data_IF_907843338658
#
_entry.id   IF_907843338658
#
_cell.length_a   1.000
_cell.length_b   1.000
_cell.length_c   1.000
_cell.angle_alpha   90.00
_cell.angle_beta   90.00
_cell.angle_gamma   90.00
#
_symmetry.space_group_name_H-M   'P 1'
#
loop_
_entity.id
_entity.type
_entity.pdbx_description
1 polymer ?
#
# COMPACT_ATOMS: atom_id res chain seq x y z
N UNK A 1 2.37 1.90 24.27
CA UNK A 1 3.16 1.37 22.99
C UNK A 1 2.89 0.19 22.35
N UNK A 2 2.09 0.02 20.99
CA UNK A 2 1.79 -1.15 20.53
C UNK A 2 2.65 -1.71 20.20
N UNK A 3 3.40 -3.00 21.10
CA UNK A 3 4.40 -3.72 21.09
C UNK A 3 4.43 -4.86 19.26
N UNK A 4 4.13 -4.06 18.42
CA UNK A 4 4.49 -4.72 16.69
C UNK A 4 6.10 -4.61 16.46
N UNK A 5 6.78 -5.66 16.29
CA UNK A 5 8.27 -5.54 15.44
C UNK A 5 8.10 -4.72 14.28
N UNK A 6 7.10 -4.69 13.74
CA UNK A 6 6.90 -3.98 12.42
C UNK A 6 6.45 -2.78 12.64
N UNK A 7 7.39 -1.65 12.46
CA UNK A 7 7.31 -0.42 12.65
C UNK A 7 6.21 0.67 11.32
N UNK A 8 6.26 1.96 11.37
CA UNK A 8 5.77 2.38 10.23
C UNK A 8 6.62 3.25 9.03
N UNK A 9 7.78 3.34 9.71
CA UNK A 9 9.01 4.22 9.21
C UNK A 9 9.63 2.33 8.24
N UNK A 10 9.72 1.46 8.94
CA UNK A 10 10.59 0.08 8.71
C UNK A 10 9.65 -0.37 7.23
N UNK A 11 8.32 -0.48 7.25
CA UNK A 11 7.60 -0.34 5.73
C UNK A 11 8.12 0.47 4.97
N UNK A 12 7.78 1.71 5.65
CA UNK A 12 8.09 2.78 4.55
C UNK A 12 9.68 2.75 3.41
N UNK A 13 10.48 2.49 4.52
CA UNK A 13 11.89 2.44 3.64
C UNK A 13 12.06 1.05 3.01
N UNK A 14 11.47 0.09 3.56
CA UNK A 14 11.19 -1.04 3.01
C UNK A 14 10.79 -1.14 1.17
N UNK A 15 9.33 -0.42 1.60
CA UNK A 15 8.95 0.16 0.11
C UNK A 15 9.81 0.98 -0.79
N UNK A 16 10.47 1.37 -0.51
CA UNK A 16 11.24 2.66 -1.26
C UNK A 16 12.54 1.52 -1.64
N UNK A 17 13.10 1.10 -1.02
CA UNK A 17 14.17 -0.12 -1.05
C UNK A 17 13.60 -0.88 -2.23
N UNK A 18 12.66 -1.81 -2.03
CA UNK A 18 12.37 -3.14 -2.64
C UNK A 18 12.47 -3.11 -4.30
N UNK A 19 11.76 -2.14 -4.33
CA UNK A 19 10.95 -1.64 -5.78
C UNK A 19 10.47 -3.04 -6.27
N UNK A 20 10.70 -4.16 -6.59
CA UNK A 20 10.33 -5.41 -7.34
C UNK A 20 9.98 -6.31 -6.27
N UNK A 21 9.74 -6.98 -4.45
CA UNK A 21 9.38 -7.95 -4.04
C UNK A 21 8.73 -7.10 -2.66
N UNK A 22 7.44 -6.92 -2.68
CA UNK A 22 6.64 -6.03 -1.50
C UNK A 22 6.20 -7.30 -0.96
N UNK A 23 6.56 -8.37 -0.79
CA UNK A 23 5.71 -9.57 0.21
C UNK A 23 6.12 -9.32 1.29
N UNK A 24 5.43 -9.78 2.57
CA UNK A 24 5.40 -9.95 4.22
C UNK A 24 6.69 -10.79 4.73
N UNK A 25 7.20 -11.72 3.53
CA UNK A 25 8.19 -12.94 3.60
C UNK A 25 9.73 -11.80 3.54
N UNK A 26 9.52 -11.13 2.42
CA UNK A 26 10.62 -9.87 1.85
C UNK A 26 10.79 -9.13 2.74
N UNK A 27 9.94 -8.39 3.16
CA UNK A 27 10.35 -7.85 4.62
C UNK A 27 11.05 -8.29 5.89
N UNK A 28 10.60 -9.44 5.65
CA UNK A 28 11.08 -10.44 7.16
C UNK A 28 12.59 -10.85 6.65
N UNK A 29 12.83 -10.75 5.55
CA UNK A 29 14.38 -11.30 5.11
C UNK A 29 15.47 -9.99 5.63
N UNK A 30 14.76 -8.80 4.66
CA UNK A 30 15.76 -8.09 5.00
C UNK A 30 15.45 -7.01 5.88
N UNK A 31 14.81 -7.43 7.00
CA UNK A 31 14.62 -6.47 8.03
C UNK A 31 15.42 -6.24 8.80
N UNK A 32 15.98 -4.85 9.70
CA UNK A 32 17.50 -4.60 10.11
C UNK A 32 16.98 -5.70 12.01
N UNK A 33 15.58 -5.89 12.00
CA UNK A 33 15.76 -6.64 13.19
C UNK A 33 14.51 -7.87 13.10
N UNK A 34 14.44 -8.32 13.98
CA UNK A 34 13.89 -10.06 13.46
C UNK A 34 12.54 -9.37 13.60
N UNK A 35 11.68 -9.43 12.20
CA UNK A 35 9.85 -8.93 12.33
C UNK A 35 9.68 -10.66 11.28
N UNK A 36 8.73 -10.97 12.09
CA UNK A 36 7.80 -12.43 11.58
C UNK A 36 6.99 -11.21 10.21
N UNK A 37 7.11 -12.03 9.30
CA UNK A 37 6.21 -11.96 8.00
C UNK A 37 4.33 -12.08 8.31
N UNK A 38 4.03 -12.57 9.59
CA UNK A 38 2.94 -12.52 9.91
C UNK A 38 2.42 -11.36 10.83
N UNK A 39 3.44 -10.48 11.48
CA UNK A 39 3.16 -9.46 12.35
C UNK A 39 3.38 -8.28 11.46
N UNK A 40 3.59 -8.29 10.16
CA UNK A 40 3.65 -7.34 9.33
C UNK A 40 1.93 -7.45 8.68
N UNK A 41 1.48 -8.49 8.61
CA UNK A 41 0.35 -8.79 7.64
C UNK A 41 -0.49 -8.13 8.92
N UNK A 42 -0.76 -9.17 10.13
CA UNK A 42 -1.17 -8.66 11.33
C UNK A 42 -1.48 -7.06 11.51
N UNK A 43 -0.31 -6.07 11.55
CA UNK A 43 -0.16 -5.18 11.37
C UNK A 43 -0.96 -4.42 10.27
N UNK A 44 -1.05 -4.87 9.26
CA UNK A 44 -1.76 -3.93 8.18
C UNK A 44 -2.82 -4.62 7.96
N UNK A 45 -3.85 -5.56 8.41
CA UNK A 45 -4.86 -5.78 8.59
C UNK A 45 -5.49 -5.05 9.99
N UNK A 46 -4.61 -4.96 10.93
CA UNK A 46 -5.40 -3.65 12.21
C UNK A 46 -5.32 -2.07 11.70
N UNK A 47 -4.75 -1.64 10.73
CA UNK A 47 -4.66 -0.33 9.63
C UNK A 47 -5.82 0.04 9.77
N UNK A 48 -6.38 0.63 9.47
CA UNK A 48 -7.41 1.47 8.68
C UNK A 48 -6.49 2.75 8.45
N UNK A 49 -6.20 2.85 6.90
CA UNK A 49 -5.49 4.21 6.57
C UNK A 49 -7.05 4.94 5.87
N UNK A 50 -7.50 6.07 6.24
CA UNK A 50 -8.44 7.01 5.89
C UNK A 50 -8.34 7.86 4.92
N UNK A 51 -9.00 8.24 3.48
CA UNK A 51 -8.10 9.43 2.50
C UNK A 51 -7.98 10.53 3.62
N UNK A 52 -8.68 10.91 4.34
CA UNK A 52 -9.10 11.97 4.83
C UNK A 52 -7.55 12.15 5.80
N UNK A 53 -7.01 10.93 5.76
CA UNK A 53 -5.54 11.03 7.01
C UNK A 53 -4.15 11.46 5.93
N UNK A 54 -4.78 10.59 4.46
CA UNK A 54 -4.07 10.94 3.80
C UNK A 54 -4.09 12.59 3.22
N UNK A 55 -5.15 13.65 2.91
CA UNK A 55 -5.14 14.64 3.05
C UNK A 55 -4.43 15.37 3.81
N UNK A 56 -4.61 15.07 5.44
CA UNK A 56 -3.93 15.98 6.34
C UNK A 56 -2.57 16.01 6.36
N UNK A 57 -1.53 14.97 5.62
CA UNK A 57 -0.81 14.78 4.98
C UNK A 57 0.05 15.28 4.47
N UNK A 58 -0.82 15.57 3.09
CA UNK A 58 -0.13 16.08 1.76
C UNK A 58 -0.57 17.30 1.77
N UNK A 59 -1.72 17.81 2.09
CA UNK A 59 -2.24 19.41 1.91
C UNK A 59 -1.20 20.19 2.09
N UNK A 60 -0.24 20.37 2.98
CA UNK A 60 0.86 21.41 3.08
C UNK A 60 1.80 21.37 1.82
N UNK A 61 2.07 19.96 1.10
CA UNK A 61 3.25 19.92 0.15
C UNK A 61 2.38 20.70 -1.01
N UNK A 62 0.97 20.94 -0.82
CA UNK A 62 0.43 21.45 -2.14
C UNK A 62 0.85 23.33 -2.06
N UNK A 63 1.51 23.73 -3.38
CA UNK A 63 1.63 25.11 -3.39
C UNK A 63 0.37 25.70 -3.85
N UNK A 64 -0.37 26.70 -3.57
CA UNK A 64 -1.90 27.04 -4.28
C UNK A 64 -1.53 28.58 -4.35
N UNK A 65 -0.42 28.98 -4.56
CA UNK A 65 -0.36 30.59 -5.12
C UNK A 65 0.11 30.81 -5.93
N UNK A 66 0.83 29.48 -6.44
CA UNK A 66 1.35 29.96 -8.26
C UNK A 66 0.53 29.25 -9.08
N UNK A 67 0.19 29.84 -10.53
CA UNK A 67 0.01 29.10 -11.24
C UNK A 67 -0.04 27.60 -11.31
N UNK A 68 -0.53 27.19 -11.48
CA UNK A 68 -0.95 25.25 -11.87
C UNK A 68 -2.05 24.97 -12.83
N UNK A 69 -1.84 23.48 -13.31
CA UNK A 69 -2.56 22.68 -14.01
C UNK A 69 -2.67 21.84 -13.11
N UNK A 70 -4.09 21.43 -12.81
CA UNK A 70 -4.63 20.09 -12.18
C UNK A 70 -4.57 19.00 -13.20
N UNK A 71 -3.76 17.99 -13.04
CA UNK A 71 -4.02 16.35 -14.10
C UNK A 71 -4.63 15.71 -13.16
N UNK A 72 -5.75 15.55 -13.58
CA UNK A 72 -6.64 14.14 -12.85
C UNK A 72 -6.27 12.86 -13.97
N UNK A 73 -5.97 11.42 -13.27
CA UNK A 73 -6.00 10.63 -14.16
C UNK A 73 -6.70 9.52 -13.22
N UNK A 74 -7.39 8.93 -13.77
CA UNK A 74 -7.75 7.41 -12.85
C UNK A 74 -6.69 5.99 -13.49
N UNK A 75 -6.76 4.94 -12.98
CA UNK A 75 -5.94 3.95 -13.22
C UNK A 75 -7.07 2.82 -12.53
N UNK A 76 -6.77 1.36 -13.11
CA UNK A 76 -7.19 0.06 -12.34
C UNK A 76 -5.96 -0.26 -12.41
N UNK A 77 -6.23 -1.06 -11.17
CA UNK A 77 -5.17 -1.95 -10.83
C UNK A 77 -5.32 -3.01 -11.33
N UNK A 78 -4.84 -4.10 -12.64
CA UNK A 78 -5.04 -5.42 -12.82
C UNK A 78 -4.76 -6.73 -11.84
N UNK A 79 -5.69 -7.06 -11.28
CA UNK A 79 -5.46 -8.15 -10.28
C UNK A 79 -5.90 -9.21 -10.58
N UNK A 80 -5.53 -9.90 -11.65
CA UNK A 80 -5.76 -11.87 -12.78
C UNK A 80 -5.84 -12.58 -11.60
N UNK A 81 -5.19 -12.33 -10.23
CA UNK A 81 -5.44 -13.59 -9.15
C UNK A 81 -6.18 -13.40 -8.24
N UNK A 82 -6.68 -12.58 -8.61
CA UNK A 82 -7.85 -11.93 -7.46
C UNK A 82 -9.05 -13.02 -7.48
N UNK A 83 -9.22 -13.69 -8.01
CA UNK A 83 -9.70 -15.34 -8.35
C UNK A 83 -9.39 -16.25 -7.32
N UNK A 84 -8.27 -16.11 -6.58
CA UNK A 84 -7.48 -17.18 -5.30
C UNK A 84 -7.09 -16.68 -4.33
N UNK A 85 -8.05 -15.45 -4.02
CA UNK A 85 -7.85 -14.57 -2.66
C UNK A 85 -9.02 -14.43 -2.17
N UNK A 86 -9.58 -15.03 -1.50
CA UNK A 86 -11.11 -14.86 -0.60
C UNK A 86 -11.12 -13.25 -0.36
N UNK A 87 -10.29 -12.52 0.03
CA UNK A 87 -11.11 -11.29 0.09
C UNK A 87 -10.84 -10.46 -0.43
N UNK A 88 -11.00 -10.42 -1.67
CA UNK A 88 -10.96 -9.52 -2.94
C UNK A 88 -12.52 -9.33 -3.72
N UNK A 89 -12.92 -8.08 -3.74
CA UNK A 89 -13.87 -7.89 -4.35
C UNK A 89 -13.76 -7.96 -5.73
N UNK A 90 -14.93 -8.66 -6.32
CA UNK A 90 -14.98 -8.54 -8.34
C UNK A 90 -14.43 -6.98 -8.89
N UNK A 91 -14.03 -6.97 -9.64
CA UNK A 91 -13.61 -5.60 -10.55
C UNK A 91 -13.80 -5.61 -11.99
N UNK A 92 -14.57 -5.44 -13.05
CA UNK A 92 -14.37 -5.44 -14.68
C UNK A 92 -13.28 -5.32 -14.89
N UNK A 93 -12.49 -6.05 -15.57
CA UNK A 93 -11.33 -5.60 -16.54
C UNK A 93 -11.39 -5.17 -17.94
N UNK A 94 -11.16 -4.45 -18.33
CA UNK A 94 -11.37 -3.93 -19.75
C UNK A 94 -10.16 -5.38 -20.68
N UNK A 95 -8.73 -5.43 -20.25
CA UNK A 95 -7.93 -6.02 -20.83
C UNK A 95 -8.30 -7.42 -21.08
N UNK A 96 -9.06 -8.06 -20.09
CA UNK A 96 -9.87 -9.78 -19.89
C UNK A 96 -11.07 -9.70 -20.63
N UNK A 97 -11.74 -8.55 -20.50
CA UNK A 97 -13.17 -8.42 -21.26
C UNK A 97 -13.94 -9.29 -20.22
N UNK A 98 -13.54 -9.64 -19.19
CA UNK A 98 -14.20 -10.24 -17.97
C UNK A 98 -14.52 -9.51 -16.37
N UNK A 99 -15.19 -9.96 -15.59
CA UNK A 99 -14.93 -9.32 -14.03
C UNK A 99 -14.23 -10.64 -13.70
N UNK A 100 -13.20 -9.94 -12.97
CA UNK A 100 -12.21 -10.74 -12.30
C UNK A 100 -11.98 -10.30 -10.82
#
# INVERSE_FOLDING_TARGET
MSGYPCTKDLYKAFLQASRVRYSSLALSEVSPSRVSHDSVIRRLKSRCFRPKELWHLVAPSIERGAPCLLIAADTVLAKKRSKKIELFHYQYSGNEHDVI
#
